data_IF_596771550689
#
_entry.id   IF_596771550689
#
_cell.length_a   1.000
_cell.length_b   1.000
_cell.length_c   1.000
_cell.angle_alpha   90.00
_cell.angle_beta   90.00
_cell.angle_gamma   90.00
#
_symmetry.space_group_name_H-M   'P 1'
#
loop_
_entity.id
_entity.type
_entity.pdbx_description
1 polymer ?
#
# COMPACT_ATOMS: atom_id res chain seq x y z
N UNK A 1 14.76 -30.24 13.96
CA UNK A 1 13.99 -30.65 14.99
C UNK A 1 13.93 -29.17 16.05
N UNK A 2 12.27 -29.18 16.00
CA UNK A 2 12.66 -28.23 17.45
C UNK A 2 12.10 -28.73 18.47
N UNK A 3 13.25 -29.10 19.56
CA UNK A 3 12.74 -29.64 21.03
C UNK A 3 11.88 -28.26 21.32
N UNK A 4 10.62 -28.99 22.04
CA UNK A 4 10.05 -27.93 22.41
C UNK A 4 10.18 -28.06 23.84
N UNK A 5 10.38 -26.66 24.22
CA UNK A 5 11.00 -26.54 26.09
C UNK A 5 9.36 -26.43 26.87
N UNK A 6 9.48 -27.83 27.40
CA UNK A 6 8.23 -27.30 28.36
C UNK A 6 8.48 -26.08 29.66
N UNK A 7 7.78 -25.38 29.94
CA UNK A 7 8.43 -24.55 31.47
C UNK A 7 7.29 -24.51 32.06
N UNK A 8 7.08 -25.13 33.45
CA UNK A 8 6.27 -25.22 34.54
C UNK A 8 5.93 -23.89 34.90
N UNK A 9 4.64 -23.66 34.56
CA UNK A 9 4.41 -22.90 35.37
C UNK A 9 3.11 -22.69 36.88
N UNK A 10 3.38 -22.39 37.80
CA UNK A 10 2.64 -22.13 38.92
C UNK A 10 1.36 -21.96 38.54
N UNK A 11 0.46 -21.88 37.88
CA UNK A 11 -1.34 -22.61 37.49
C UNK A 11 -1.40 -21.74 36.06
N UNK A 12 -2.73 -21.89 35.82
CA UNK A 12 -3.30 -21.79 34.51
C UNK A 12 -3.00 -20.60 33.86
N UNK A 13 -2.38 -19.96 32.43
CA UNK A 13 -1.83 -19.01 32.40
C UNK A 13 -3.76 -18.09 31.63
N UNK A 14 -3.54 -17.00 31.74
CA UNK A 14 -4.77 -16.31 31.00
C UNK A 14 -4.29 -15.02 29.84
N UNK A 15 -3.23 -14.78 30.00
CA UNK A 15 -2.06 -13.58 29.33
C UNK A 15 -1.03 -14.16 28.98
N UNK A 16 -0.86 -13.46 27.39
CA UNK A 16 0.66 -13.57 27.04
C UNK A 16 1.00 -12.74 26.33
N UNK A 17 2.29 -11.87 26.78
CA UNK A 17 2.89 -10.72 26.24
C UNK A 17 4.52 -10.66 25.91
N UNK A 18 4.35 -10.71 24.79
CA UNK A 18 5.95 -10.65 24.92
C UNK A 18 6.59 -9.33 24.61
N UNK A 19 7.79 -9.10 25.20
CA UNK A 19 8.49 -7.43 25.30
C UNK A 19 9.04 -7.28 23.92
N UNK A 20 8.64 -6.31 23.32
CA UNK A 20 8.85 -5.87 21.83
C UNK A 20 10.61 -5.76 21.65
N UNK A 21 11.31 -5.37 22.68
CA UNK A 21 12.45 -5.10 22.39
C UNK A 21 13.72 -6.02 23.29
N UNK A 22 12.77 -7.03 23.76
CA UNK A 22 13.93 -8.28 24.69
C UNK A 22 13.54 -9.54 24.60
N UNK A 23 14.16 -10.18 24.36
CA UNK A 23 14.11 -11.70 24.80
C UNK A 23 13.36 -12.79 25.62
N UNK A 24 11.98 -11.67 25.98
CA UNK A 24 10.87 -12.19 26.94
C UNK A 24 9.39 -11.96 26.96
N UNK A 25 9.28 -13.32 27.15
CA UNK A 25 7.49 -13.31 27.01
C UNK A 25 7.17 -13.44 28.76
N UNK A 26 6.14 -12.73 28.79
CA UNK A 26 5.34 -12.24 30.14
C UNK A 26 4.56 -13.33 30.15
N UNK A 27 4.14 -13.64 31.31
CA UNK A 27 2.92 -14.65 31.24
C UNK A 27 2.24 -14.31 32.35
N UNK A 28 1.04 -13.99 32.30
CA UNK A 28 0.13 -13.92 33.90
C UNK A 28 -0.66 -15.25 33.87
N UNK A 29 -0.54 -16.27 34.87
CA UNK A 29 -1.18 -16.84 35.57
C UNK A 29 -2.42 -17.07 36.88
N UNK A 30 -2.63 -17.48 36.97
CA UNK A 30 -3.36 -17.81 38.26
C UNK A 30 -3.06 -17.53 39.95
N UNK A 31 -1.43 -17.54 39.60
CA UNK A 31 -0.37 -16.90 40.94
C UNK A 31 0.17 -15.92 40.95
N UNK A 32 -0.07 -15.16 39.68
CA UNK A 32 0.56 -13.39 39.84
C UNK A 32 0.78 -13.82 37.92
N UNK A 33 2.63 -13.25 37.95
CA UNK A 33 2.78 -12.78 36.73
C UNK A 33 4.52 -13.88 36.81
N UNK A 34 4.61 -13.89 35.76
CA UNK A 34 6.16 -14.85 35.44
C UNK A 34 6.71 -14.55 34.00
N UNK A 35 7.97 -14.07 33.99
CA UNK A 35 8.75 -14.03 32.72
C UNK A 35 9.96 -14.88 32.21
N UNK A 36 9.78 -14.86 31.32
CA UNK A 36 10.22 -16.19 30.76
C UNK A 36 11.67 -15.51 29.40
N UNK A 37 12.65 -16.12 29.52
CA UNK A 37 13.82 -15.94 28.56
C UNK A 37 13.15 -16.90 27.18
N UNK A 38 12.88 -15.90 26.40
CA UNK A 38 12.93 -16.54 24.89
C UNK A 38 13.63 -16.30 23.60
N UNK A 39 15.25 -16.78 23.60
CA UNK A 39 15.86 -16.34 22.59
C UNK A 39 15.44 -15.92 21.50
N UNK A 40 15.55 -14.91 20.67
CA UNK A 40 15.16 -14.59 19.56
C UNK A 40 13.63 -13.70 19.11
N UNK A 41 13.01 -13.29 20.43
CA UNK A 41 11.60 -13.30 20.41
C UNK A 41 11.42 -11.38 19.93
N UNK A 42 12.53 -10.87 20.38
CA UNK A 42 12.31 -9.27 20.21
C UNK A 42 13.06 -9.10 19.27
N UNK A 43 12.93 -7.39 18.92
CA UNK A 43 13.46 -6.73 17.78
C UNK A 43 14.24 -6.43 18.34
N UNK A 44 15.62 -6.55 17.65
CA UNK A 44 17.08 -6.18 18.39
C UNK A 44 17.04 -4.33 17.90
N UNK A 45 16.75 -4.01 17.01
CA UNK A 45 16.98 -2.90 16.31
C UNK A 45 15.74 -2.16 16.20
N UNK A 46 15.31 -0.89 17.80
CA UNK A 46 14.37 -0.11 17.92
C UNK A 46 14.71 1.04 16.83
N UNK A 47 13.28 1.41 16.35
CA UNK A 47 13.14 2.91 16.15
C UNK A 47 12.91 3.53 17.33
N UNK A 48 14.32 4.66 17.76
CA UNK A 48 13.97 5.86 18.65
C UNK A 48 13.33 6.84 18.67
N UNK A 49 13.03 6.75 17.46
CA UNK A 49 11.65 7.66 17.26
C UNK A 49 10.25 7.38 17.72
N UNK A 50 9.88 6.75 17.09
CA UNK A 50 8.95 5.42 17.39
C UNK A 50 8.47 5.37 18.21
N UNK A 51 9.61 3.94 19.15
CA UNK A 51 9.18 3.49 20.45
C UNK A 51 10.52 3.07 21.08
N UNK A 52 11.20 4.51 21.37
CA UNK A 52 12.74 3.86 21.94
C UNK A 52 11.29 4.01 23.78
N UNK A 53 12.63 2.78 24.19
CA UNK A 53 12.30 2.13 25.86
C UNK A 53 13.18 3.14 26.36
N UNK A 54 14.27 3.47 26.49
CA UNK A 54 14.81 4.71 26.93
C UNK A 54 14.52 6.14 26.87
N UNK A 55 13.56 6.52 26.61
CA UNK A 55 12.64 7.65 26.66
C UNK A 55 13.40 8.91 28.13
N UNK A 56 13.84 9.80 27.76
CA UNK A 56 13.61 10.92 29.12
C UNK A 56 12.36 11.34 29.31
N UNK A 57 12.35 11.98 30.58
CA UNK A 57 11.09 12.23 31.00
C UNK A 57 10.86 13.28 29.67
N UNK A 58 11.40 14.32 29.56
CA UNK A 58 11.22 15.29 28.54
C UNK A 58 10.70 14.51 27.36
N UNK A 59 11.50 13.64 26.73
CA UNK A 59 11.04 12.81 25.28
C UNK A 59 10.08 12.94 25.53
N UNK A 60 9.45 11.28 26.45
CA UNK A 60 8.24 11.22 26.87
C UNK A 60 6.97 12.43 26.71
N UNK A 61 7.00 13.04 27.38
CA UNK A 61 6.03 14.66 27.58
C UNK A 61 5.86 14.93 25.84
N UNK A 62 7.34 15.78 25.51
CA UNK A 62 7.27 15.81 23.89
C UNK A 62 6.23 14.59 22.93
N UNK A 63 6.50 13.51 22.96
CA UNK A 63 5.80 12.52 22.25
C UNK A 63 4.26 11.93 22.86
N UNK A 64 4.18 12.26 23.87
CA UNK A 64 2.45 12.14 23.99
C UNK A 64 1.72 13.74 23.52
N UNK A 65 2.53 14.58 23.63
CA UNK A 65 1.88 15.59 22.84
C UNK A 65 2.00 15.23 21.38
N UNK A 66 3.16 14.64 20.29
CA UNK A 66 2.88 14.67 19.40
C UNK A 66 1.90 13.38 18.80
N UNK A 67 1.74 12.28 19.59
CA UNK A 67 1.24 11.16 19.51
C UNK A 67 -0.69 11.80 19.89
N UNK A 68 -1.03 12.82 20.32
CA UNK A 68 -1.95 13.38 20.42
C UNK A 68 -2.38 13.91 19.46
N UNK A 69 -1.55 14.74 18.65
CA UNK A 69 -1.91 15.76 17.63
C UNK A 69 -2.14 14.74 16.25
N UNK A 70 -0.82 13.63 16.38
CA UNK A 70 -0.98 12.82 15.27
C UNK A 70 -2.00 11.70 15.47
N UNK A 71 -3.03 12.07 16.37
CA UNK A 71 -3.83 10.47 16.53
C UNK A 71 -5.20 10.46 15.00
N UNK A 72 -4.86 9.17 14.60
CA UNK A 72 -5.24 8.96 13.07
C UNK A 72 -7.40 9.28 13.46
N UNK A 73 -8.10 9.79 13.29
CA UNK A 73 -9.15 10.01 13.34
C UNK A 73 -9.98 8.61 12.96
N UNK A 74 -11.44 8.46 13.51
CA UNK A 74 -11.80 6.65 13.43
C UNK A 74 -12.25 6.64 11.96
N UNK A 75 -11.99 7.58 11.00
CA UNK A 75 -12.83 7.49 9.45
C UNK A 75 -12.20 7.20 8.63
N UNK A 76 -10.57 7.23 9.15
CA UNK A 76 -9.72 6.83 8.00
C UNK A 76 -9.16 5.49 8.84
N UNK A 77 -9.78 4.47 9.20
CA UNK A 77 -9.55 2.67 9.94
C UNK A 77 -10.16 2.25 8.73
N UNK A 78 -9.34 1.87 7.80
CA UNK A 78 -9.23 0.80 6.42
C UNK A 78 -8.99 -0.49 6.49
N UNK A 79 -9.51 -1.54 6.10
CA UNK A 79 -8.49 -2.51 5.52
C UNK A 79 -7.48 -2.66 5.15
N UNK A 80 -7.11 -1.55 4.06
CA UNK A 80 -6.18 -1.50 3.23
C UNK A 80 -5.73 -0.40 3.33
N UNK A 81 -4.57 0.59 3.99
CA UNK A 81 -4.04 1.53 4.47
C UNK A 81 -3.62 2.38 3.09
N UNK A 82 -3.37 1.96 2.13
CA UNK A 82 -2.68 2.60 1.14
C UNK A 82 -3.57 3.04 0.28
N UNK A 83 -4.70 2.98 0.82
CA UNK A 83 -6.25 3.34 -0.29
C UNK A 83 -6.58 4.77 0.45
N UNK A 84 -6.10 5.59 1.21
CA UNK A 84 -5.81 7.17 1.48
C UNK A 84 -5.35 7.74 0.58
N UNK A 85 -4.53 7.21 -0.19
CA UNK A 85 -3.88 7.94 -1.38
C UNK A 85 -4.38 7.98 -2.64
N UNK A 86 -5.19 7.15 -2.57
CA UNK A 86 -5.80 6.93 -4.30
C UNK A 86 -7.20 7.63 -4.52
N UNK A 87 -7.08 7.76 -5.55
CA UNK A 87 -8.56 8.42 -6.34
C UNK A 87 -9.62 7.63 -6.69
N UNK A 88 -11.01 7.84 -5.87
CA UNK A 88 -11.88 7.12 -6.36
C UNK A 88 -11.89 7.13 -7.95
N UNK A 89 -11.62 6.19 -8.71
CA UNK A 89 -11.82 5.71 -9.75
C UNK A 89 -13.39 6.44 -10.59
N UNK A 90 -14.41 5.83 -9.97
CA UNK A 90 -16.12 6.31 -10.37
C UNK A 90 -15.55 7.80 -10.36
N UNK A 91 -15.25 8.33 -9.85
CA UNK A 91 -15.66 10.14 -9.34
C UNK A 91 -14.36 10.64 -10.39
N UNK A 92 -13.57 9.63 -10.61
CA UNK A 92 -12.71 10.87 -11.84
C UNK A 92 -13.53 10.54 -12.60
N UNK A 93 -14.18 9.42 -13.53
CA UNK A 93 -14.63 9.12 -14.45
C UNK A 93 -16.07 10.12 -14.75
N UNK A 94 -16.63 10.25 -13.90
CA UNK A 94 -17.84 11.48 -13.90
C UNK A 94 -17.22 12.70 -14.22
N UNK A 95 -15.95 13.17 -13.23
CA UNK A 95 -15.25 14.47 -13.24
C UNK A 95 -15.13 14.43 -14.84
N UNK A 96 -14.55 14.00 -15.39
CA UNK A 96 -14.03 13.57 -16.70
C UNK A 96 -15.49 13.91 -18.07
N UNK A 97 -16.32 12.98 -17.60
CA UNK A 97 -17.25 13.04 -18.21
C UNK A 97 -18.12 14.57 -18.52
N UNK A 98 -18.53 14.74 -17.14
CA UNK A 98 -18.56 16.56 -17.13
C UNK A 98 -17.69 17.09 -17.59
N UNK A 99 -16.53 17.03 -17.72
CA UNK A 99 -15.47 17.97 -18.45
C UNK A 99 -15.81 17.74 -19.85
N UNK A 100 -15.78 16.56 -20.93
CA UNK A 100 -16.01 16.58 -21.77
C UNK A 100 -17.32 17.05 -22.26
N UNK A 101 -18.21 16.79 -21.83
CA UNK A 101 -19.79 17.48 -21.59
C UNK A 101 -19.53 19.02 -22.12
N UNK A 102 -18.72 19.93 -21.05
CA UNK A 102 -19.28 21.30 -20.33
C UNK A 102 -18.00 21.43 -22.32
N UNK A 103 -16.78 21.31 -22.38
CA UNK A 103 -16.02 21.77 -23.41
C UNK A 103 -16.21 21.41 -24.52
N UNK A 104 -17.48 20.30 -24.63
CA UNK A 104 -18.15 19.92 -26.36
C UNK A 104 -17.01 18.78 -27.01
N UNK A 105 -15.59 19.01 -26.75
CA UNK A 105 -14.36 17.90 -26.87
C UNK A 105 -13.65 17.59 -25.81
N UNK A 106 -13.46 15.84 -25.98
CA UNK A 106 -12.73 15.55 -24.89
C UNK A 106 -10.68 15.89 -25.14
N UNK A 107 -10.52 16.58 -24.14
CA UNK A 107 -8.73 17.14 -23.89
C UNK A 107 -8.03 15.99 -23.64
N UNK A 108 -8.56 15.00 -23.25
CA UNK A 108 -7.44 13.66 -23.12
C UNK A 108 -7.52 12.80 -24.11
N UNK A 109 -8.43 13.16 -25.21
CA UNK A 109 -8.64 11.91 -26.06
C UNK A 109 -7.42 11.33 -26.86
N UNK A 110 -7.26 10.22 -26.99
CA UNK A 110 -6.05 10.08 -27.45
C UNK A 110 -5.97 10.19 -29.14
N UNK A 111 -5.61 10.75 -30.09
CA UNK A 111 -5.81 11.22 -30.91
C UNK A 111 -5.25 9.92 -31.53
N UNK A 112 -6.35 9.92 -32.69
CA UNK A 112 -6.28 8.49 -33.49
C UNK A 112 -5.24 8.94 -34.43
N UNK A 113 -4.15 7.69 -34.79
CA UNK A 113 -3.34 7.90 -35.37
C UNK A 113 -3.55 7.94 -37.26
N UNK A 114 -2.91 9.32 -37.32
CA UNK A 114 -3.11 9.79 -39.03
C UNK A 114 -1.81 9.58 -39.39
N UNK A 115 -1.12 8.91 -40.65
CA UNK A 115 -0.08 8.35 -40.98
C UNK A 115 0.23 9.73 -42.02
N UNK A 116 1.49 10.65 -41.58
CA UNK A 116 2.17 11.76 -42.25
C UNK A 116 2.19 11.08 -43.63
N UNK A 117 2.33 12.15 -44.65
CA UNK A 117 2.31 11.71 -46.03
C UNK A 117 4.12 12.16 -46.00
N UNK A 118 4.85 11.09 -46.56
CA UNK A 118 6.21 11.13 -47.13
C UNK A 118 6.36 11.89 -48.45
N UNK A 119 7.16 12.70 -48.82
CA UNK A 119 7.36 13.84 -50.15
C UNK A 119 8.78 13.19 -50.98
N UNK A 120 8.95 11.96 -50.01
CA UNK A 120 9.57 11.14 -51.26
C UNK A 120 9.98 9.67 -51.45
N UNK A 121 9.00 9.33 -52.74
CA UNK A 121 9.35 7.45 -52.65
C UNK A 121 8.24 6.64 -51.42
N UNK A 122 7.38 5.52 -51.20
CA UNK A 122 6.88 4.76 -50.77
C UNK A 122 5.73 5.14 -50.20
N UNK A 123 5.38 6.29 -50.44
CA UNK A 123 3.63 6.64 -49.74
C UNK A 123 2.63 6.80 -50.74
N UNK A 124 2.71 5.08 -51.35
CA UNK A 124 1.44 4.65 -51.69
C UNK A 124 0.29 4.22 -51.44
N UNK A 125 -0.80 4.18 -51.96
CA UNK A 125 -2.11 4.18 -51.70
C UNK A 125 -2.35 2.52 -50.25
N UNK A 126 -1.42 1.75 -51.06
CA UNK A 126 -1.09 0.50 -49.97
C UNK A 126 -0.21 0.48 -48.85
N UNK A 127 1.07 1.36 -49.11
CA UNK A 127 1.76 1.80 -48.11
C UNK A 127 1.36 3.03 -46.91
N UNK A 128 0.44 3.24 -46.86
CA UNK A 128 -0.85 3.89 -45.93
C UNK A 128 -1.14 3.18 -45.18
N UNK A 129 -2.01 2.39 -46.56
CA UNK A 129 -3.15 1.23 -45.90
C UNK A 129 -2.33 0.15 -44.95
N UNK A 130 -1.41 -0.28 -45.41
CA UNK A 130 -0.36 -0.93 -44.35
C UNK A 130 0.04 -0.76 -42.84
N UNK A 131 0.52 0.47 -43.13
CA UNK A 131 0.30 1.61 -41.68
C UNK A 131 -0.74 1.52 -40.55
N UNK A 132 -1.78 2.28 -41.77
CA UNK A 132 -3.06 2.32 -40.45
C UNK A 132 -3.72 0.97 -39.71
N UNK A 133 -3.33 -0.59 -41.07
CA UNK A 133 -3.76 -1.75 -40.36
C UNK A 133 -2.74 -2.37 -39.05
N UNK A 134 -1.36 -1.95 -39.28
CA UNK A 134 -0.71 -2.08 -38.47
C UNK A 134 -0.81 -0.93 -36.82
N UNK A 135 -1.34 -0.02 -36.63
CA UNK A 135 -1.58 0.46 -35.97
C UNK A 135 -2.87 0.45 -35.32
N UNK A 136 -3.54 -0.14 -35.99
CA UNK A 136 -5.23 -0.34 -35.44
C UNK A 136 -5.04 -2.02 -34.85
N UNK A 137 -4.35 -2.88 -35.70
CA UNK A 137 -4.03 -4.18 -34.89
C UNK A 137 -3.01 -3.98 -33.11
N UNK A 138 -1.95 -3.40 -33.29
CA UNK A 138 -1.49 -2.62 -31.92
C UNK A 138 -2.46 -2.04 -30.35
N UNK A 139 -3.54 -1.17 -31.26
CA UNK A 139 -4.99 -0.55 -30.75
C UNK A 139 -6.09 -1.57 -30.21
N UNK A 140 -6.15 -2.80 -31.38
CA UNK A 140 -6.61 -4.23 -30.69
C UNK A 140 -5.89 -4.96 -29.24
N UNK A 141 -4.85 -4.44 -29.75
CA UNK A 141 -3.72 -5.89 -28.66
C UNK A 141 -3.86 -4.84 -27.22
N UNK A 142 -3.71 -3.67 -26.93
CA UNK A 142 -3.68 -2.57 -26.06
C UNK A 142 -4.98 -2.96 -25.40
N UNK A 143 -5.97 -3.14 -26.26
CA UNK A 143 -7.43 -2.92 -25.56
C UNK A 143 -8.07 -4.41 -24.86
N UNK A 144 -7.53 -5.70 -25.50
CA UNK A 144 -7.52 -6.90 -25.23
C UNK A 144 -6.80 -7.08 -23.56
N UNK A 145 -5.29 -5.80 -24.05
CA UNK A 145 -4.80 -6.41 -22.55
C UNK A 145 -5.29 -5.32 -21.14
N UNK A 146 -5.99 -4.53 -21.56
CA UNK A 146 -6.45 -3.77 -20.51
C UNK A 146 -8.20 -4.65 -20.29
N UNK A 147 -8.45 -5.27 -21.17
CA UNK A 147 -9.69 -6.29 -20.52
C UNK A 147 -9.03 -7.59 -20.01
N UNK A 148 -8.24 -7.69 -19.87
CA UNK A 148 -7.55 -9.07 -18.85
C UNK A 148 -7.43 -8.80 -17.92
N UNK A 149 -6.80 -7.35 -17.48
CA UNK A 149 -5.92 -7.03 -16.65
C UNK A 149 -7.12 -6.43 -15.47
N UNK A 150 -8.53 -6.38 -15.97
CA UNK A 150 -9.31 -6.02 -15.51
C UNK A 150 -10.09 -7.29 -14.64
#
# INVERSE_FOLDING_TARGET
>A
VLHGVEVPLPGPSHRLRFCPFEDVLGVGHAQGFASLLVPGAGEPNFDALENNPFRSRRQRQEWEVKAFLEKIPSELITLDPTQLGRVDPISLEQQREERVERLGYDPEAKELFSPRRKLKGRDSAGSRLKRRKKVAAEGQRALLRKSLAS
#
